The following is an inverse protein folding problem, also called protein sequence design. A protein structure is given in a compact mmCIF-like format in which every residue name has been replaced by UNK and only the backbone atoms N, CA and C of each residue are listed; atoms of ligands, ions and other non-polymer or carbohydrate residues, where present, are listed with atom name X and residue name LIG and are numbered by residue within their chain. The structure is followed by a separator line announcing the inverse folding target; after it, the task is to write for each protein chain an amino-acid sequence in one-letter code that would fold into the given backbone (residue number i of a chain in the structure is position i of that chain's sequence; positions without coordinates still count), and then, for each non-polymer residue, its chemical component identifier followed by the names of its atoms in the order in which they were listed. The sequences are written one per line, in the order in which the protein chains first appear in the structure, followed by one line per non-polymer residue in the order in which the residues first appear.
data_IF_735474445746
#
_entry.id   IF_735474445746
#
_cell.length_a   1.000
_cell.length_b   1.000
_cell.length_c   1.000
_cell.angle_alpha   90.00
_cell.angle_beta   90.00
_cell.angle_gamma   90.00
#
_symmetry.space_group_name_H-M   'P 1'
#
loop_
_entity.id
_entity.type
_entity.pdbx_description
1 polymer ?
#
# COMPACT_ATOMS: atom_id res chain seq x y z
N UNK A 1 34.33 1.45 -15.68
CA UNK A 1 32.90 2.19 -16.70
C UNK A 1 32.66 2.85 -15.31
N UNK A 2 32.62 4.27 -15.07
CA UNK A 2 31.68 5.16 -14.65
C UNK A 2 30.23 5.54 -15.46
N UNK A 3 29.44 4.58 -14.65
CA UNK A 3 27.97 4.42 -14.81
C UNK A 3 27.46 5.89 -14.80
N UNK A 4 26.79 6.43 -15.59
CA UNK A 4 25.74 7.71 -15.62
C UNK A 4 24.57 7.52 -15.14
N UNK A 5 24.43 6.52 -14.36
CA UNK A 5 23.32 5.90 -13.79
C UNK A 5 23.33 6.04 -11.78
N UNK A 6 22.56 7.37 -11.44
CA UNK A 6 22.34 7.35 -10.05
C UNK A 6 22.21 6.25 -9.51
N UNK A 7 22.75 5.49 -8.63
CA UNK A 7 22.83 4.60 -7.68
C UNK A 7 22.84 4.95 -5.99
N UNK A 8 22.32 4.37 -4.94
CA UNK A 8 22.50 3.90 -3.75
C UNK A 8 23.15 2.15 -3.52
N UNK A 9 23.82 2.82 -2.51
CA UNK A 9 24.85 1.36 -2.16
C UNK A 9 24.08 1.56 -0.87
N UNK A 10 23.41 0.34 -0.41
CA UNK A 10 22.82 0.20 0.91
C UNK A 10 24.05 -0.43 1.62
N UNK A 11 24.44 0.43 3.03
CA UNK A 11 25.23 0.61 4.30
C UNK A 11 25.49 -0.55 4.57
N UNK A 12 26.64 -1.13 4.39
CA UNK A 12 26.92 -2.40 5.22
C UNK A 12 26.86 -3.78 4.42
N UNK A 13 26.25 -3.54 3.05
CA UNK A 13 25.51 -4.47 1.73
C UNK A 13 25.98 -4.42 0.47
N UNK A 14 26.52 -5.51 -0.09
CA UNK A 14 26.77 -5.34 -1.39
C UNK A 14 25.78 -5.21 -2.29
N UNK A 15 24.98 -5.27 -1.72
CA UNK A 15 23.57 -4.24 -3.08
C UNK A 15 23.72 -3.35 -3.06
N UNK A 16 23.80 -3.02 -4.85
CA UNK A 16 23.45 -1.63 -5.13
C UNK A 16 22.02 -1.95 -5.78
N UNK A 17 21.20 -0.81 -5.51
CA UNK A 17 19.99 -1.02 -5.84
C UNK A 17 19.78 0.76 -6.97
N UNK A 18 18.71 1.03 -7.77
CA UNK A 18 18.81 1.63 -8.45
C UNK A 18 17.98 1.77 -9.56
N UNK A 19 16.86 3.05 -10.08
CA UNK A 19 15.57 2.81 -10.80
C UNK A 19 16.74 3.07 -12.41
N UNK A 20 15.94 2.10 -13.60
CA UNK A 20 16.33 2.86 -14.65
C UNK A 20 15.28 2.20 -15.60
N UNK A 21 14.68 3.58 -16.42
CA UNK A 21 13.48 3.27 -17.35
C UNK A 21 14.00 2.13 -18.69
N UNK A 22 12.98 0.85 -19.17
CA UNK A 22 13.04 0.31 -19.89
C UNK A 22 13.48 0.61 -21.19
N UNK A 23 13.40 2.31 -21.53
CA UNK A 23 13.83 2.64 -22.83
C UNK A 23 15.29 3.35 -22.58
N UNK A 24 15.91 3.17 -21.72
CA UNK A 24 17.17 3.80 -21.61
C UNK A 24 18.33 2.68 -22.16
N UNK A 25 19.11 3.30 -23.13
CA UNK A 25 19.89 2.41 -23.92
C UNK A 25 20.73 1.66 -23.17
N UNK A 26 20.83 1.71 -21.70
CA UNK A 26 22.07 0.56 -21.29
C UNK A 26 20.75 -0.37 -20.78
N UNK A 27 19.74 -0.21 -20.38
CA UNK A 27 18.80 -1.35 -20.04
C UNK A 27 19.03 -2.46 -20.52
N UNK A 28 19.15 -2.73 -21.80
CA UNK A 28 19.74 -4.52 -22.66
C UNK A 28 20.46 -4.99 -22.22
N UNK A 29 21.95 -3.91 -21.48
CA UNK A 29 23.04 -4.63 -20.56
C UNK A 29 22.70 -4.99 -19.51
N UNK A 30 22.07 -4.27 -19.03
CA UNK A 30 21.70 -4.40 -17.44
C UNK A 30 20.58 -5.74 -17.24
N UNK A 31 19.90 -5.74 -18.18
CA UNK A 31 18.66 -6.76 -18.21
C UNK A 31 19.73 -8.48 -18.49
N UNK A 32 20.29 -8.22 -19.58
CA UNK A 32 21.23 -9.17 -19.89
C UNK A 32 22.19 -10.11 -18.33
N UNK A 33 22.38 -8.62 -17.39
CA UNK A 33 23.56 -8.89 -16.47
C UNK A 33 22.62 -9.69 -15.58
N UNK A 34 21.14 -9.24 -15.35
CA UNK A 34 20.42 -9.85 -14.35
C UNK A 34 20.09 -11.19 -14.77
N UNK A 35 19.86 -11.53 -16.02
CA UNK A 35 19.66 -12.56 -16.51
C UNK A 35 20.75 -14.14 -16.37
N UNK A 36 21.90 -13.43 -16.35
CA UNK A 36 23.17 -14.03 -16.20
C UNK A 36 23.61 -14.48 -14.79
N UNK A 37 22.93 -13.79 -13.81
CA UNK A 37 23.42 -13.62 -12.53
C UNK A 37 22.35 -14.68 -11.78
N UNK A 38 20.57 -14.75 -12.69
CA UNK A 38 19.88 -15.00 -12.17
C UNK A 38 18.99 -14.54 -11.07
N UNK A 39 19.23 -13.25 -11.42
CA UNK A 39 18.23 -11.93 -10.72
C UNK A 39 17.38 -11.31 -11.35
N UNK A 40 16.32 -10.22 -10.92
CA UNK A 40 15.65 -10.07 -11.20
C UNK A 40 15.41 -8.53 -11.49
N UNK A 41 14.87 -7.56 -12.29
CA UNK A 41 14.22 -6.42 -11.94
C UNK A 41 12.61 -6.60 -11.11
N UNK A 42 12.13 -5.50 -10.43
CA UNK A 42 11.05 -5.44 -9.92
C UNK A 42 10.72 -4.08 -10.71
N UNK A 43 9.42 -4.74 -12.03
CA UNK A 43 9.18 -3.28 -12.12
C UNK A 43 8.40 -2.61 -11.71
N UNK A 44 8.12 -1.33 -12.17
CA UNK A 44 7.33 -0.12 -11.45
C UNK A 44 7.04 1.07 -12.73
N UNK A 45 5.56 1.15 -12.86
CA UNK A 45 4.88 2.10 -13.45
C UNK A 45 5.13 3.44 -12.95
N UNK A 46 5.49 4.30 -13.62
CA UNK A 46 5.46 5.97 -13.32
C UNK A 46 4.43 6.47 -14.17
N UNK A 47 3.46 6.95 -13.52
CA UNK A 47 1.97 7.93 -14.51
C UNK A 47 2.69 9.11 -13.82
N UNK A 48 2.29 10.00 -14.96
CA UNK A 48 2.70 10.94 -15.08
C UNK A 48 1.34 12.05 -14.32
N UNK A 49 1.59 13.43 -13.85
CA UNK A 49 0.91 14.37 -13.14
C UNK A 49 -0.94 14.46 -14.01
N UNK A 50 -0.53 14.32 -15.34
CA UNK A 50 -1.72 14.11 -15.88
C UNK A 50 -2.24 12.81 -15.78
N UNK A 51 -2.25 11.71 -15.89
CA UNK A 51 -2.66 10.68 -16.11
C UNK A 51 -3.44 10.67 -14.49
N UNK A 52 -2.72 11.07 -13.00
CA UNK A 52 -2.96 10.85 -12.28
C UNK A 52 -4.50 11.87 -12.18
N UNK A 53 -3.95 13.55 -12.56
CA UNK A 53 -5.42 14.12 -12.52
C UNK A 53 -6.46 13.77 -13.23
N UNK A 54 -6.82 13.04 -14.55
CA UNK A 54 -7.32 12.72 -14.94
C UNK A 54 -8.49 10.69 -14.57
N UNK A 55 -7.48 10.17 -13.79
CA UNK A 55 -7.92 9.14 -12.75
C UNK A 55 -9.22 9.34 -12.50
N UNK A 56 -10.58 8.87 -12.30
CA UNK A 56 -11.50 8.54 -11.70
C UNK A 56 -11.23 8.07 -10.29
N UNK A 57 -10.69 7.34 -10.37
CA UNK A 57 -10.03 6.53 -8.99
C UNK A 57 -8.35 6.22 -8.80
N UNK A 58 -7.97 6.21 -7.84
CA UNK A 58 -6.53 6.12 -7.76
C UNK A 58 -6.49 4.67 -6.76
N UNK A 59 -5.50 4.19 -6.47
CA UNK A 59 -4.55 3.16 -5.69
C UNK A 59 -3.54 3.93 -4.82
N UNK A 60 -3.67 4.03 -3.57
CA UNK A 60 -2.82 5.29 -2.96
C UNK A 60 -2.31 3.83 -2.07
N UNK A 61 -0.91 4.51 -1.42
CA UNK A 61 -0.29 3.90 -0.69
C UNK A 61 1.01 4.63 0.20
N UNK A 62 1.55 4.39 1.38
CA UNK A 62 2.72 5.21 1.83
C UNK A 62 4.08 4.19 1.16
N UNK A 63 4.93 5.24 0.68
CA UNK A 63 6.90 4.41 0.73
C UNK A 63 7.88 5.01 2.12
N UNK A 64 7.16 5.62 3.03
CA UNK A 64 7.19 5.43 4.01
C UNK A 64 6.98 4.67 5.24
N UNK A 65 7.59 3.85 5.48
CA UNK A 65 7.67 2.75 6.30
C UNK A 65 8.06 2.92 7.72
N UNK A 66 7.40 3.50 8.94
CA UNK A 66 7.98 4.05 10.24
C UNK A 66 7.80 2.90 11.15
N UNK A 67 8.65 1.82 11.90
CA UNK A 67 8.66 1.03 12.73
C UNK A 67 7.78 -0.13 12.42
N UNK A 68 7.48 -0.80 13.19
CA UNK A 68 6.66 -1.96 13.47
C UNK A 68 5.87 -2.07 14.16
N UNK A 69 4.28 -3.50 14.24
CA UNK A 69 3.34 -2.95 14.92
C UNK A 69 4.11 -3.91 15.80
N UNK A 70 3.46 -4.20 17.54
CA UNK A 70 4.16 -4.36 18.61
C UNK A 70 2.57 -5.44 19.02
N UNK A 71 3.50 -6.54 19.65
CA UNK A 71 4.57 -6.90 19.73
C UNK A 71 5.03 -7.54 18.21
N UNK A 72 6.36 -7.33 18.05
CA UNK A 72 7.54 -7.46 16.84
C UNK A 72 7.59 -8.85 17.04
N UNK A 73 7.68 -9.65 18.23
CA UNK A 73 8.39 -11.44 18.61
C UNK A 73 7.09 -12.03 17.94
N UNK A 74 7.48 -13.20 16.80
CA UNK A 74 6.60 -13.64 16.07
C UNK A 74 5.33 -13.33 15.68
N UNK A 75 5.26 -12.32 15.41
CA UNK A 75 4.53 -11.42 15.07
C UNK A 75 3.11 -11.48 15.65
N UNK A 76 3.43 -11.37 17.15
CA UNK A 76 2.36 -10.95 17.70
C UNK A 76 1.27 -10.27 18.25
N UNK A 77 1.61 -9.02 17.34
CA UNK A 77 0.47 -7.90 17.58
C UNK A 77 -0.49 -8.30 16.48
N UNK A 78 -0.10 -9.56 15.58
CA UNK A 78 -1.97 -10.23 14.92
C UNK A 78 -2.93 -10.84 16.12
N UNK A 79 -2.17 -11.06 17.23
CA UNK A 79 -2.95 -11.71 17.97
C UNK A 79 -4.00 -10.56 19.14
N UNK A 80 -3.56 -9.80 18.67
CA UNK A 80 -3.63 -7.98 19.60
C UNK A 80 -4.70 -7.20 18.98
N UNK A 81 -4.36 -7.20 17.72
CA UNK A 81 -4.45 -6.34 16.47
C UNK A 81 -5.97 -6.75 15.46
N UNK A 82 -5.68 -7.81 15.41
CA UNK A 82 -6.88 -8.72 14.45
C UNK A 82 -7.66 -9.47 15.49
N UNK A 83 -8.65 -10.05 14.92
CA UNK A 83 -9.67 -11.36 15.28
C UNK A 83 -8.84 -12.34 14.55
N UNK A 84 -8.91 -13.38 14.63
CA UNK A 84 -7.65 -14.36 14.05
C UNK A 84 -9.42 -15.00 13.12
N UNK A 85 -10.55 -15.25 13.64
CA UNK A 85 -11.81 -16.01 13.35
C UNK A 85 -11.88 -16.10 11.84
N UNK A 86 -11.82 -15.24 11.11
CA UNK A 86 -11.63 -15.55 9.74
C UNK A 86 -9.96 -15.88 8.80
N UNK A 87 -9.02 -15.95 10.04
CA UNK A 87 -7.76 -16.12 8.95
C UNK A 87 -7.33 -16.78 8.63
N UNK A 88 -6.88 -17.50 7.10
CA UNK A 88 -6.39 -18.42 6.33
C UNK A 88 -4.83 -18.59 6.76
N UNK A 89 -4.45 -19.60 7.59
CA UNK A 89 -2.88 -19.68 7.63
C UNK A 89 -1.83 -20.15 6.77
N UNK A 90 -2.94 -20.65 5.35
CA UNK A 90 -2.05 -21.34 4.01
C UNK A 90 -1.90 -20.03 3.68
N UNK A 91 -2.97 -19.34 2.91
CA UNK A 91 -3.02 -17.61 2.35
C UNK A 91 -2.36 -16.11 2.59
N UNK A 92 -2.73 -16.34 4.72
CA UNK A 92 -2.79 -15.28 4.90
C UNK A 92 -3.60 -14.17 5.09
N UNK A 93 -4.94 -14.47 4.03
CA UNK A 93 -5.56 -13.52 4.39
C UNK A 93 -6.77 -13.23 5.40
N UNK A 94 -7.79 -12.72 5.55
CA UNK A 94 -8.78 -12.93 6.37
C UNK A 94 -8.53 -11.95 7.67
N UNK A 95 -7.59 -11.51 7.81
CA UNK A 95 -7.46 -11.24 9.15
C UNK A 95 -8.65 -9.43 9.38
N UNK A 96 -9.19 -9.70 10.70
CA UNK A 96 -10.34 -8.18 10.56
C UNK A 96 -9.56 -7.45 12.04
N UNK A 97 -9.32 -5.71 11.74
CA UNK A 97 -9.02 -5.50 13.12
C UNK A 97 -10.09 -5.12 14.30
N UNK A 98 -9.63 -5.20 15.22
CA UNK A 98 -10.51 -5.39 16.64
C UNK A 98 -10.00 -4.51 17.58
N UNK A 99 -8.75 -4.09 17.46
CA UNK A 99 -7.88 -3.09 18.20
C UNK A 99 -6.86 -2.53 17.35
N UNK A 100 -6.81 -1.44 18.18
CA UNK A 100 -5.48 0.18 18.01
C UNK A 100 -4.49 -0.87 17.60
N UNK A 101 -3.31 -0.27 16.35
CA UNK A 101 -1.94 -1.18 16.70
C UNK A 101 -1.37 -0.47 17.78
N UNK A 102 -0.32 -0.96 17.99
CA UNK A 102 0.88 -0.16 19.43
C UNK A 102 2.37 -0.09 18.23
N UNK A 103 2.62 0.90 19.06
CA UNK A 103 4.31 1.24 18.22
C UNK A 103 5.12 1.50 19.32
N UNK A 104 5.92 1.32 19.48
CA UNK A 104 7.04 1.59 20.61
C UNK A 104 7.33 3.29 20.48
N UNK A 105 7.06 4.21 19.42
CA UNK A 105 7.31 5.62 19.74
C UNK A 105 6.29 5.84 18.20
N UNK A 106 5.77 7.41 18.41
CA UNK A 106 5.25 8.45 17.51
C UNK A 106 6.58 8.76 16.59
N UNK A 107 6.18 8.52 15.26
CA UNK A 107 6.84 8.58 14.11
C UNK A 107 7.88 10.17 14.28
N UNK A 108 9.30 10.51 13.39
CA UNK A 108 9.43 11.73 13.44
C UNK A 108 8.76 12.48 12.27
N UNK A 109 7.74 12.96 12.02
CA UNK A 109 6.63 13.12 11.34
C UNK A 109 7.79 14.67 10.63
N UNK A 110 8.42 15.61 10.80
CA UNK A 110 9.17 16.82 9.53
C UNK A 110 7.72 17.25 8.91
N UNK A 111 8.13 16.58 7.48
CA UNK A 111 7.05 17.36 6.66
C UNK A 111 6.12 16.31 5.68
N UNK A 112 6.16 15.84 6.68
CA UNK A 112 5.67 14.32 5.92
C UNK A 112 4.48 14.33 6.68
N UNK A 113 2.93 13.60 6.38
CA UNK A 113 1.94 13.47 6.67
C UNK A 113 1.28 12.37 7.18
N UNK A 114 1.50 11.57 5.77
CA UNK A 114 1.55 9.77 5.75
C UNK A 114 2.30 8.62 5.97
N UNK A 115 2.25 7.53 6.99
CA UNK A 115 3.26 6.47 6.73
C UNK A 115 2.39 5.15 7.09
N UNK A 116 3.03 4.06 6.53
CA UNK A 116 2.57 2.32 6.66
C UNK A 116 3.51 2.50 7.67
N UNK A 117 3.06 0.63 8.78
CA UNK A 117 3.73 0.04 9.28
C UNK A 117 4.90 -1.09 8.80
N UNK A 118 5.67 -1.44 9.53
CA UNK A 118 6.41 -2.15 8.50
C UNK A 118 5.43 -4.21 8.96
N UNK A 119 5.65 -4.29 7.73
CA UNK A 119 4.57 -5.61 7.94
C UNK A 119 2.98 -5.48 7.39
N UNK A 120 2.26 -3.94 7.35
CA UNK A 120 1.32 -3.96 7.57
C UNK A 120 0.95 -3.28 6.09
N UNK A 121 1.05 -3.33 4.71
CA UNK A 121 0.80 -2.20 4.16
C UNK A 121 0.23 -1.72 3.35
N UNK A 122 -1.29 -2.27 3.83
CA UNK A 122 -2.85 -2.12 3.60
C UNK A 122 -3.59 -1.17 5.01
N UNK A 123 -2.23 -0.80 5.51
CA UNK A 123 -2.83 0.41 6.35
C UNK A 123 -2.13 1.85 6.73
N UNK A 124 -2.84 2.85 7.09
CA UNK A 124 -2.12 4.24 6.87
C UNK A 124 -2.29 4.84 8.56
N UNK A 125 -1.60 6.03 8.17
CA UNK A 125 -1.53 6.05 9.78
C UNK A 125 -1.13 8.33 9.29
N UNK A 126 -1.74 8.91 10.11
CA UNK A 126 -1.93 10.71 10.15
C UNK A 126 -1.72 11.01 10.76
N UNK A 127 -0.51 12.22 10.56
CA UNK A 127 -0.41 13.13 11.45
C UNK A 127 -1.92 13.94 12.12
N UNK A 128 -1.82 14.65 12.64
CA UNK A 128 -2.77 15.62 13.43
C UNK A 128 -3.12 16.86 12.12
N UNK A 129 -2.07 16.96 11.52
CA UNK A 129 -1.83 18.20 10.14
C UNK A 129 -3.11 17.53 9.51
N UNK A 130 -2.76 16.14 8.87
CA UNK A 130 -3.58 15.21 7.81
C UNK A 130 -5.29 14.87 8.52
N UNK A 131 -5.17 14.28 9.55
CA UNK A 131 -6.38 14.24 10.23
C UNK A 131 -7.75 15.46 10.31
N UNK A 132 -7.00 16.39 10.18
CA UNK A 132 -7.61 17.51 10.66
C UNK A 132 -8.68 18.12 9.67
N UNK A 133 -7.23 18.37 8.37
CA UNK A 133 -7.83 18.43 6.90
C UNK A 133 -9.18 17.01 6.60
N UNK A 134 -8.46 16.05 6.48
CA UNK A 134 -9.59 14.51 6.46
C UNK A 134 -10.76 15.06 7.21
N UNK A 135 -11.02 15.01 8.06
CA UNK A 135 -12.30 15.26 8.92
C UNK A 135 -12.83 16.45 8.65
N UNK A 136 -12.48 18.00 7.66
CA UNK A 136 -12.81 18.31 7.41
C UNK A 136 -13.31 18.94 6.40
N UNK A 137 -13.13 17.94 5.31
CA UNK A 137 -12.95 17.68 3.75
C UNK A 137 -14.92 16.81 3.33
N UNK A 138 -15.42 16.66 4.79
CA UNK A 138 -16.41 15.96 3.98
C UNK A 138 -16.56 14.42 3.25
N UNK A 139 -15.37 14.37 3.33
CA UNK A 139 -15.21 12.88 2.50
C UNK A 139 -15.56 11.94 3.36
N UNK A 140 -15.65 10.41 3.01
CA UNK A 140 -16.00 9.59 3.77
C UNK A 140 -15.39 8.04 3.24
N UNK A 141 -16.12 7.23 3.96
CA UNK A 141 -15.59 6.55 4.58
C UNK A 141 -14.38 5.87 4.72
N UNK A 142 -13.99 6.48 5.87
CA UNK A 142 -12.93 6.13 6.92
C UNK A 142 -13.56 7.29 8.08
N UNK A 143 -12.82 6.71 9.08
CA UNK A 143 -12.93 6.98 10.35
C UNK A 143 -11.38 7.02 11.10
N UNK A 144 -11.54 7.77 12.04
CA UNK A 144 -10.20 7.69 12.87
C UNK A 144 -9.83 6.59 13.90
N UNK A 145 -8.63 5.55 14.11
CA UNK A 145 -8.74 4.83 15.47
C UNK A 145 -7.15 5.66 15.81
N UNK A 146 -7.11 5.94 17.05
CA UNK A 146 -6.00 5.94 18.25
C UNK A 146 -4.91 5.03 17.69
N UNK A 147 -3.72 5.61 17.51
CA UNK A 147 -2.45 4.61 17.65
C UNK A 147 -1.95 4.15 19.67
N UNK A 148 -1.81 3.36 19.71
CA UNK A 148 -1.30 2.84 20.69
C UNK A 148 0.10 3.02 21.61
N UNK A 149 0.56 3.14 22.57
CA UNK A 149 2.13 2.28 22.97
C UNK A 149 2.13 1.64 22.89
N UNK A 150 3.50 0.70 23.17
CA UNK A 150 4.07 -1.03 23.11
C UNK A 150 2.91 -1.41 24.19
N UNK A 151 2.93 -1.03 25.15
CA UNK A 151 2.03 -1.57 25.78
C UNK A 151 0.60 -1.60 25.92
N UNK A 152 -0.08 -0.91 24.98
CA UNK A 152 -1.10 -0.50 24.84
C UNK A 152 -2.15 0.08 25.90
N UNK A 153 -1.73 0.96 26.78
CA UNK A 153 -2.32 1.27 27.72
C UNK A 153 -2.37 3.03 27.79
N UNK A 154 -2.20 3.63 26.70
CA UNK A 154 -2.15 4.86 26.51
C UNK A 154 -1.96 5.14 24.43
N UNK A 155 -2.99 6.08 24.48
CA UNK A 155 -2.66 7.02 22.73
C UNK A 155 -1.44 7.30 22.82
N UNK A 156 -0.88 7.25 21.51
CA UNK A 156 0.08 7.46 20.95
C UNK A 156 -0.26 9.03 20.46
N UNK A 157 0.35 10.14 20.97
CA UNK A 157 -0.21 11.71 20.91
C UNK A 157 0.39 12.00 18.94
N UNK A 158 -0.68 12.30 18.03
CA UNK A 158 -0.29 12.79 17.22
C UNK A 158 -0.20 11.97 16.30
N UNK A 159 -0.19 10.53 16.55
CA UNK A 159 -0.33 9.73 15.52
C UNK A 159 -2.09 8.66 15.85
N UNK A 160 -2.65 9.23 14.48
CA UNK A 160 -3.88 8.44 14.17
C UNK A 160 -3.84 7.60 12.69
N UNK A 161 -4.51 6.38 12.56
CA UNK A 161 -4.66 5.25 12.15
C UNK A 161 -5.66 6.08 10.67
N UNK A 162 -6.01 6.21 10.03
CA UNK A 162 -7.15 6.18 8.95
C UNK A 162 -7.68 4.88 8.46
N UNK A 163 -8.51 4.41 8.96
CA UNK A 163 -9.21 3.50 9.13
C UNK A 163 -10.29 3.55 8.16
N UNK A 164 -10.40 2.54 6.99
CA UNK A 164 -10.89 2.32 6.04
C UNK A 164 -11.96 1.42 6.61
N UNK A 165 -13.11 1.74 6.26
CA UNK A 165 -14.96 1.20 6.89
C UNK A 165 -15.46 -0.02 5.99
N UNK A 166 -14.76 0.27 4.41
CA UNK A 166 -15.41 -0.32 3.50
C UNK A 166 -14.84 -0.73 2.03
N UNK A 167 -15.57 -1.80 2.39
CA UNK A 167 -14.46 -2.84 0.89
C UNK A 167 -15.77 -2.72 -0.53
N UNK A 168 -14.66 -2.71 -1.65
CA UNK A 168 -15.37 -2.83 -3.13
C UNK A 168 -16.12 -4.21 -3.00
N UNK A 169 -17.07 -4.25 -3.96
CA UNK A 169 -17.61 -5.37 -4.85
C UNK A 169 -16.65 -5.69 -5.53
N UNK A 170 -16.50 -7.43 -5.33
CA UNK A 170 -15.63 -7.91 -6.38
C UNK A 170 -15.39 -7.41 -7.73
N UNK A 171 -14.27 -7.17 -8.15
CA UNK A 171 -14.21 -6.50 -9.90
C UNK A 171 -12.68 -6.21 -10.37
N UNK A 172 -11.82 -7.21 -9.62
CA UNK A 172 -10.38 -7.14 -10.17
C UNK A 172 -10.52 -8.01 -11.53
N UNK A 173 -10.60 -7.66 -12.82
CA UNK A 173 -10.29 -7.97 -14.19
C UNK A 173 -8.94 -8.61 -13.98
N UNK A 174 -8.83 -9.80 -14.73
CA UNK A 174 -7.20 -10.59 -14.28
C UNK A 174 -7.16 -10.97 -15.81
N UNK A 175 -5.93 -11.08 -16.09
CA UNK A 175 -5.57 -11.90 -17.71
C UNK A 175 -5.03 -10.74 -18.41
N UNK A 176 -4.49 -9.46 -17.66
CA UNK A 176 -3.74 -8.29 -18.26
C UNK A 176 -2.10 -8.27 -17.78
N UNK A 177 -1.22 -7.27 -17.85
CA UNK A 177 0.38 -7.39 -17.72
C UNK A 177 0.31 -7.37 -16.18
N UNK A 178 -1.14 -6.44 -15.60
CA UNK A 178 -0.80 -5.75 -14.19
C UNK A 178 -0.57 -7.11 -13.15
N UNK A 179 -1.80 -8.53 -13.34
CA UNK A 179 -1.37 -9.16 -12.94
C UNK A 179 -0.99 -10.18 -13.46
N UNK A 180 0.16 -11.36 -12.39
CA UNK A 180 1.09 -12.27 -13.55
C UNK A 180 0.73 -13.66 -12.64
N UNK A 181 -0.21 -13.63 -11.73
CA UNK A 181 -0.74 -14.83 -10.86
C UNK A 181 -1.85 -14.68 -10.37
N UNK A 182 -3.16 -15.14 -10.12
CA UNK A 182 -3.75 -15.28 -9.85
C UNK A 182 -4.29 -17.12 -8.78
N UNK A 183 -4.28 -16.66 -7.21
CA UNK A 183 -4.28 -17.88 -6.70
C UNK A 183 -5.54 -17.55 -5.75
N UNK A 184 -6.30 -18.82 -6.08
CA UNK A 184 -7.12 -19.61 -5.33
C UNK A 184 -6.89 -20.12 -4.12
N UNK A 185 -7.11 -19.67 -2.90
CA UNK A 185 -6.66 -20.65 -1.91
C UNK A 185 -7.67 -22.29 -1.74
N UNK A 186 -6.97 -23.26 -1.40
CA UNK A 186 -7.86 -24.50 -1.02
C UNK A 186 -8.28 -24.85 -0.15
N UNK A 187 -7.85 -24.14 1.30
CA UNK A 187 -8.38 -23.62 2.46
C UNK A 187 -9.79 -23.46 2.97
N UNK A 188 -9.57 -21.55 2.26
CA UNK A 188 -10.60 -21.25 2.54
C UNK A 188 -11.00 -20.05 1.34
N UNK A 189 -10.81 -20.54 -0.18
CA UNK A 189 -11.86 -20.06 -1.18
C UNK A 189 -11.91 -18.76 -1.82
N UNK A 190 -10.76 -17.80 -1.05
CA UNK A 190 -10.23 -16.58 -1.54
C UNK A 190 -9.06 -16.81 -2.90
N UNK A 191 -9.55 -15.69 -3.21
CA UNK A 191 -8.72 -15.27 -4.21
C UNK A 191 -7.48 -14.05 -3.88
N UNK A 192 -6.44 -14.57 -4.32
CA UNK A 192 -5.27 -13.21 -4.61
C UNK A 192 -4.73 -13.11 -5.82
N UNK A 193 -4.74 -12.01 -5.81
CA UNK A 193 -3.84 -11.59 -6.56
C UNK A 193 -2.60 -11.10 -6.61
N UNK A 194 -1.27 -11.34 -7.64
CA UNK A 194 0.19 -10.89 -7.37
C UNK A 194 0.11 -10.19 -8.66
N UNK A 195 0.64 -8.65 -8.04
CA UNK A 195 0.75 -7.32 -8.75
C UNK A 195 2.00 -7.77 -9.55
N UNK A 196 2.41 -7.22 -10.45
CA UNK A 196 3.08 -6.99 -11.24
C UNK A 196 4.18 -5.32 -10.97
N UNK A 197 3.51 -4.81 -10.84
CA UNK A 197 4.15 -3.47 -11.02
C UNK A 197 3.34 -2.49 -12.33
N UNK A 198 3.56 -3.39 -13.30
CA UNK A 198 3.07 -2.94 -14.91
C UNK A 198 1.82 -2.38 -14.62
N UNK A 199 1.59 -0.91 -15.84
CA UNK A 199 0.20 -0.67 -16.24
C UNK A 199 -0.66 0.01 -14.50
N UNK A 200 -1.82 -0.44 -15.04
CA UNK A 200 -3.05 0.21 -14.07
C UNK A 200 -3.44 -1.16 -14.27
N UNK A 201 -3.81 -1.33 -12.54
CA UNK A 201 -5.08 -2.46 -12.48
C UNK A 201 -6.30 -2.01 -12.57
N UNK A 202 -7.38 -2.93 -13.67
CA UNK A 202 -8.45 -3.25 -14.46
C UNK A 202 -9.54 -3.27 -13.52
N UNK A 203 -10.35 -2.78 -12.58
CA UNK A 203 -11.97 -2.79 -12.76
C UNK A 203 -12.91 -2.86 -13.52
N UNK A 204 -13.75 -3.62 -13.06
CA UNK A 204 -15.21 -3.44 -13.29
C UNK A 204 -15.50 -2.24 -12.87
N UNK A 205 -16.27 -1.07 -13.22
CA UNK A 205 -17.02 -0.05 -13.00
C UNK A 205 -17.95 -0.50 -12.06
N UNK A 206 -18.79 -1.27 -12.11
CA UNK A 206 -20.29 -1.86 -10.94
C UNK A 206 -19.04 -1.92 -9.56
N UNK A 207 -18.25 -2.22 -9.42
CA UNK A 207 -17.39 -2.86 -7.96
C UNK A 207 -17.33 -1.45 -6.78
N UNK A 208 -16.67 -0.04 -7.67
CA UNK A 208 -16.86 1.05 -7.68
C UNK A 208 -18.02 1.94 -7.35
N UNK A 209 -18.85 1.74 -8.11
CA UNK A 209 -19.96 2.33 -8.48
C UNK A 209 -20.49 2.55 -6.97
N UNK A 210 -21.31 3.86 -6.43
CA UNK A 210 -21.65 4.58 -5.24
C UNK A 210 -20.57 3.74 -3.89
N UNK A 211 -19.47 3.69 -4.29
CA UNK A 211 -18.81 3.81 -3.42
C UNK A 211 -18.12 5.04 -2.47
N UNK A 212 -17.78 4.84 -1.08
CA UNK A 212 -17.13 6.42 -0.15
C UNK A 212 -15.48 6.67 -1.40
N UNK A 213 -15.54 8.01 -0.51
CA UNK A 213 -13.81 8.69 -1.52
C UNK A 213 -12.73 7.60 -0.92
N UNK A 214 -12.58 6.97 0.23
CA UNK A 214 -11.77 5.73 0.25
C UNK A 214 -12.50 4.30 0.50
N UNK A 215 -11.59 3.14 0.11
CA UNK A 215 -12.19 2.27 -0.13
C UNK A 215 -10.90 1.03 0.26
N UNK A 216 -11.01 -0.18 0.37
CA UNK A 216 -10.36 -1.02 0.58
C UNK A 216 -10.69 -2.13 -0.57
N UNK A 217 -9.97 -2.99 -1.36
CA UNK A 217 -10.35 -3.83 -2.29
C UNK A 217 -11.10 -4.87 -2.06
N UNK A 218 -12.20 -5.53 -2.28
CA UNK A 218 -12.35 -7.09 -2.09
C UNK A 218 -11.12 -8.25 -2.55
N UNK A 219 -10.41 -7.98 -3.43
CA UNK A 219 -9.47 -9.34 -3.86
C UNK A 219 -8.50 -8.34 -2.78
N UNK A 220 -7.96 -9.88 -2.25
CA UNK A 220 -7.03 -10.08 -1.13
C UNK A 220 -5.10 -9.90 -2.51
N UNK A 221 -4.33 -9.43 -2.26
CA UNK A 221 -3.22 -8.75 -2.75
C UNK A 221 -2.03 -8.91 -2.43
N UNK A 222 -0.80 -9.58 -2.84
CA UNK A 222 0.21 -9.86 -2.57
C UNK A 222 1.02 -11.50 -2.65
N UNK A 223 2.38 -11.70 -2.71
CA UNK A 223 3.00 -13.15 -2.29
C UNK A 223 2.65 -13.81 -1.01
N UNK A 224 2.75 -15.66 -1.29
CA UNK A 224 2.83 -16.25 -0.42
C UNK A 224 2.13 -16.14 1.23
N UNK A 225 2.24 -15.15 1.95
CA UNK A 225 1.62 -15.36 2.61
C UNK A 225 1.23 -13.87 3.90
N UNK A 226 1.76 -13.09 2.19
CA UNK A 226 1.29 -11.39 2.36
C UNK A 226 0.02 -11.70 1.91
N UNK A 227 -1.24 -11.07 2.50
CA UNK A 227 -2.33 -10.73 1.93
C UNK A 227 -3.16 -9.30 2.37
N UNK A 228 -3.07 -8.24 1.64
CA UNK A 228 -3.04 -7.01 1.87
C UNK A 228 -3.94 -6.32 0.50
N UNK A 229 -5.12 -5.28 1.79
CA UNK A 229 -5.89 -4.84 0.32
C UNK A 229 -5.11 -4.04 -0.35
N UNK A 230 -5.47 -3.66 -1.78
CA UNK A 230 -5.74 -2.49 -2.04
C UNK A 230 -6.40 -1.27 -1.67
N UNK A 231 -5.35 -0.14 -0.81
CA UNK A 231 -6.75 1.07 -0.85
C UNK A 231 -6.88 2.09 -2.01
N UNK A 232 -8.35 2.22 -1.89
CA UNK A 232 -8.47 3.21 -3.92
C UNK A 232 -9.43 4.35 -2.96
N UNK A 233 -8.70 5.08 -3.47
CA UNK A 233 -9.25 6.99 -3.40
C UNK A 233 -9.94 7.25 -4.30
N UNK A 234 -10.95 8.10 -4.21
CA UNK A 234 -11.47 8.98 -5.07
C UNK A 234 -10.51 9.86 -5.60
N UNK A 235 -10.89 10.91 -7.06
CA UNK A 235 -10.38 11.66 -7.02
C UNK A 235 -10.30 12.89 -6.15
N UNK A 236 -11.55 13.05 -5.51
CA UNK A 236 -11.66 13.94 -5.11
C UNK A 236 -11.14 14.23 -3.83
N UNK A 237 -10.61 12.93 -3.11
CA UNK A 237 -9.48 12.75 -1.59
C UNK A 237 -8.41 13.11 -2.50
N UNK A 238 -7.49 12.61 -3.81
CA UNK A 238 -6.52 12.54 -4.33
C UNK A 238 -6.32 14.08 -4.52
N UNK A 239 -7.11 15.13 -5.06
CA UNK A 239 -6.87 16.49 -4.72
C UNK A 239 -7.06 17.28 -3.90
N UNK A 240 -7.76 16.65 -2.74
CA UNK A 240 -7.09 17.34 -1.44
C UNK A 240 -6.37 17.40 -0.61
N UNK A 241 -5.72 15.90 -0.65
CA UNK A 241 -4.12 15.51 -0.53
C UNK A 241 -2.94 16.24 -1.56
N UNK A 242 -3.47 16.91 -2.43
CA UNK A 242 -2.35 17.35 -3.44
C UNK A 242 -2.40 18.46 -3.34
N UNK A 243 -3.42 19.00 -3.15
CA UNK A 243 -3.79 20.69 -2.51
C UNK A 243 -3.32 21.24 -1.14
N UNK A 244 -3.66 20.58 -0.37
CA UNK A 244 -2.95 20.64 0.98
C UNK A 244 -1.47 20.04 0.82
N UNK A 245 -1.19 19.72 0.08
CA UNK A 245 0.94 19.12 0.14
C UNK A 245 1.09 18.35 1.17
N UNK A 246 -0.06 17.39 1.30
CA UNK A 246 0.05 16.04 2.11
C UNK A 246 0.43 14.97 1.44
N UNK A 247 1.06 14.75 0.13
CA UNK A 247 1.29 13.56 -0.83
C UNK A 247 2.53 13.32 -0.25
N UNK A 248 3.56 14.24 0.31
CA UNK A 248 4.90 13.34 0.82
C UNK A 248 4.67 12.36 1.11
N UNK A 249 5.47 11.62 0.89
CA UNK A 249 6.04 9.65 1.00
C UNK A 249 4.58 9.25 0.60
N UNK A 250 3.53 9.59 0.03
CA UNK A 250 2.57 8.79 -1.09
C UNK A 250 3.30 8.76 -1.98
N UNK A 251 2.57 7.16 -2.71
CA UNK A 251 2.50 6.82 -3.84
C UNK A 251 1.20 6.43 -4.43
N UNK A 252 0.94 7.16 -5.96
CA UNK A 252 -0.84 6.55 -6.56
C UNK A 252 -0.30 6.43 -7.88
N UNK A 253 -1.27 5.27 -7.74
CA UNK A 253 -1.11 4.92 -9.24
C UNK A 253 -2.50 4.92 -9.77
N UNK A 254 -3.24 5.49 -10.54
CA UNK A 254 -4.35 5.50 -11.02
C UNK A 254 -4.92 3.62 -11.97
N UNK A 255 -6.11 3.64 -11.46
CA UNK A 255 -6.85 2.34 -11.83
C UNK A 255 -7.67 2.66 -13.12
N UNK A 256 -7.41 1.86 -13.59
CA UNK A 256 -8.22 1.30 -15.26
C UNK A 256 -10.01 1.30 -15.23
N UNK A 257 -10.91 1.85 -15.29
CA UNK A 257 -12.43 0.88 -15.27
C UNK A 257 -12.55 0.95 -16.62
N UNK A 258 -13.62 -0.28 -16.81
CA UNK A 258 -14.02 -1.13 -17.83
C UNK A 258 -15.45 -1.40 -17.45
#
# INVERSE_FOLDING_TARGET
MRSDIAFEQVDDSDFIVFDIFEDDPHWPSIQALLEADGDHAIPTTVFTKQELKEAEWLRVRSKWHNGYPQPESAFGYRELTYDPTHYCRECGAGLVQKDSFRLTKAPKWGTRHFFSLNWVFDELFVDDTARSILESSGLTGFRFLPAKNKRGTEELPGVHQLFVETETKPGVVTGGRDIDEVYTCAACGRTKCHPTGIGMHVFRWEALDGMPDICRTHEDWGWGKGADWLLLISQRMYRLIVDNHLERCLVFAPIQLI
#
